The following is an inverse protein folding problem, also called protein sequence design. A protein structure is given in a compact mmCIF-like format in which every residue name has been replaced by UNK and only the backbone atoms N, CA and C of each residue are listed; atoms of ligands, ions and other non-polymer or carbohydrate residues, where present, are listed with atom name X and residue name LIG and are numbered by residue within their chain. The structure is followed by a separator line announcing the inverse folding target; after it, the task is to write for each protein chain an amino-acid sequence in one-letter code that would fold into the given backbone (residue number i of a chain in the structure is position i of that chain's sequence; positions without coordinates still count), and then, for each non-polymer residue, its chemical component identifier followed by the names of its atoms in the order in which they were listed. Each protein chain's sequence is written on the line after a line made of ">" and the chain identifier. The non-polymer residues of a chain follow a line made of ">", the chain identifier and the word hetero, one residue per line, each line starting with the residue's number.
data_IF_280796065448
#
_entry.id   IF_280796065448
#
_cell.length_a   1.000
_cell.length_b   1.000
_cell.length_c   1.000
_cell.angle_alpha   90.00
_cell.angle_beta   90.00
_cell.angle_gamma   90.00
#
_symmetry.space_group_name_H-M   'P 1'
#
loop_
_entity.id
_entity.type
_entity.pdbx_description
1 polymer ?
#
# COMPACT_ATOMS: atom_id res chain seq x y z
N UNK A 1 -37.09 17.29 -25.37
CA UNK A 1 -38.34 17.44 -25.18
C UNK A 1 -39.34 17.59 -26.52
N UNK A 2 -40.44 17.74 -26.65
CA UNK A 2 -41.93 17.99 -27.30
C UNK A 2 -42.36 19.82 -26.84
N UNK A 3 -43.31 20.08 -27.97
CA UNK A 3 -44.01 21.51 -27.50
C UNK A 3 -44.74 21.51 -26.92
N UNK A 4 -45.72 19.89 -25.99
CA UNK A 4 -46.39 19.91 -25.04
C UNK A 4 -46.16 19.90 -23.41
N UNK A 5 -44.70 19.61 -23.65
CA UNK A 5 -43.82 19.29 -22.05
C UNK A 5 -43.31 20.24 -21.88
N UNK A 6 -42.59 21.20 -23.36
CA UNK A 6 -41.72 22.61 -23.06
C UNK A 6 -43.11 23.27 -22.28
N UNK A 7 -44.06 23.74 -22.80
CA UNK A 7 -44.89 24.24 -22.05
C UNK A 7 -45.53 24.15 -20.48
N UNK A 8 -45.40 22.70 -20.20
CA UNK A 8 -46.00 22.64 -18.77
C UNK A 8 -44.59 23.07 -18.06
N UNK A 9 -43.47 22.50 -18.72
CA UNK A 9 -41.88 23.05 -18.35
C UNK A 9 -42.19 24.61 -18.26
N UNK A 10 -42.57 25.83 -18.84
CA UNK A 10 -42.84 26.91 -19.14
C UNK A 10 -43.22 27.48 -17.73
N UNK A 11 -44.49 26.51 -17.66
CA UNK A 11 -45.46 27.36 -16.37
C UNK A 11 -44.65 26.94 -14.80
N UNK A 12 -43.74 25.69 -15.03
CA UNK A 12 -43.68 24.91 -13.41
C UNK A 12 -41.64 25.57 -13.59
N UNK A 13 -41.02 26.69 -14.12
CA UNK A 13 -40.06 26.58 -14.34
C UNK A 13 -39.03 26.70 -13.39
N UNK A 14 -39.75 27.57 -11.88
CA UNK A 14 -39.41 27.83 -11.09
C UNK A 14 -39.37 26.38 -9.99
N UNK A 15 -39.65 25.63 -10.20
CA UNK A 15 -40.00 24.14 -10.21
C UNK A 15 -39.17 22.84 -10.18
N UNK A 16 -38.45 23.19 -11.24
CA UNK A 16 -37.68 22.01 -11.82
C UNK A 16 -36.31 22.34 -12.16
N UNK A 17 -35.69 20.99 -11.80
CA UNK A 17 -34.32 20.73 -11.95
C UNK A 17 -34.02 21.39 -13.05
N UNK A 18 -32.05 21.28 -12.92
CA UNK A 18 -31.39 21.55 -14.38
C UNK A 18 -31.61 21.10 -15.74
N UNK A 19 -31.60 20.22 -15.28
CA UNK A 19 -31.73 18.79 -16.23
C UNK A 19 -33.52 19.21 -17.34
N UNK A 20 -34.22 19.55 -16.54
CA UNK A 20 -35.27 20.26 -17.54
C UNK A 20 -35.32 21.52 -18.36
N UNK A 21 -34.05 22.36 -17.27
CA UNK A 21 -34.20 23.77 -18.13
C UNK A 21 -33.10 23.29 -18.99
N UNK A 22 -32.22 22.14 -19.04
CA UNK A 22 -31.20 22.19 -20.26
C UNK A 22 -32.04 21.64 -21.65
N UNK A 23 -32.79 20.63 -21.04
CA UNK A 23 -33.64 20.64 -22.58
C UNK A 23 -34.71 21.19 -22.96
N UNK A 24 -35.39 21.73 -22.03
CA UNK A 24 -35.74 23.43 -22.35
C UNK A 24 -35.21 24.43 -23.47
N UNK A 25 -33.83 24.58 -23.35
CA UNK A 25 -32.98 25.28 -23.65
C UNK A 25 -32.57 24.82 -25.47
N UNK A 26 -32.21 23.49 -25.24
CA UNK A 26 -32.10 22.77 -26.46
C UNK A 26 -33.31 22.90 -27.26
N UNK A 27 -34.52 22.40 -27.05
CA UNK A 27 -35.83 22.59 -27.66
C UNK A 27 -36.24 23.93 -28.63
N UNK A 28 -35.77 24.91 -27.40
CA UNK A 28 -35.94 26.91 -27.80
C UNK A 28 -34.84 26.71 -29.43
N UNK A 29 -33.92 26.27 -29.21
CA UNK A 29 -32.82 26.64 -30.06
C UNK A 29 -33.35 25.73 -31.69
N UNK A 30 -33.86 24.73 -31.63
CA UNK A 30 -34.60 24.00 -32.80
C UNK A 30 -36.20 24.42 -32.97
N UNK A 31 -37.18 25.02 -32.02
CA UNK A 31 -38.06 25.20 -32.45
C UNK A 31 -38.49 26.74 -31.98
N UNK A 32 -39.11 27.02 -33.50
CA UNK A 32 -39.06 28.45 -33.49
C UNK A 32 -40.56 29.53 -33.02
N UNK A 33 -41.66 28.57 -32.42
CA UNK A 33 -43.17 28.66 -32.15
C UNK A 33 -42.36 28.78 -30.02
N UNK A 34 -41.76 27.64 -30.01
CA UNK A 34 -41.58 27.73 -28.63
C UNK A 34 -40.49 28.89 -28.16
N UNK A 35 -39.96 29.58 -28.91
CA UNK A 35 -38.66 30.32 -28.91
C UNK A 35 -39.50 31.78 -28.85
N UNK A 36 -40.78 32.03 -29.63
CA UNK A 36 -41.42 33.17 -29.72
C UNK A 36 -42.16 33.39 -28.13
N UNK A 37 -42.45 32.19 -27.83
CA UNK A 37 -43.37 31.79 -26.65
C UNK A 37 -42.73 31.98 -25.42
N UNK A 38 -41.58 31.85 -25.60
CA UNK A 38 -40.52 31.85 -24.25
C UNK A 38 -39.72 33.76 -23.92
N UNK A 39 -40.04 34.32 -25.28
CA UNK A 39 -39.56 35.54 -25.25
C UNK A 39 -40.93 36.52 -24.94
N UNK A 40 -42.28 35.90 -25.48
CA UNK A 40 -43.34 36.94 -24.67
C UNK A 40 -43.27 36.80 -22.84
N UNK A 41 -43.05 35.47 -22.36
CA UNK A 41 -43.20 35.42 -21.41
C UNK A 41 -42.25 36.42 -20.68
N UNK A 42 -41.05 36.33 -20.97
CA UNK A 42 -40.07 37.19 -20.57
C UNK A 42 -40.26 38.77 -20.36
N UNK A 43 -41.00 38.90 -21.85
CA UNK A 43 -41.37 40.22 -21.85
C UNK A 43 -42.32 40.77 -20.76
N UNK A 44 -43.56 39.75 -20.21
CA UNK A 44 -44.40 39.81 -18.89
C UNK A 44 -43.50 40.02 -18.04
N UNK A 45 -42.73 38.97 -17.31
CA UNK A 45 -41.89 39.09 -16.38
C UNK A 45 -40.94 40.11 -16.09
N UNK A 46 -40.40 40.74 -17.37
CA UNK A 46 -39.82 42.26 -16.89
C UNK A 46 -40.08 42.98 -17.01
N UNK A 47 -41.84 43.09 -17.38
CA UNK A 47 -42.87 44.29 -17.07
C UNK A 47 -43.10 44.30 -15.83
N UNK A 48 -43.64 43.17 -14.95
CA UNK A 48 -43.84 42.71 -13.79
C UNK A 48 -43.00 43.43 -12.76
N UNK A 49 -41.62 43.19 -13.14
CA UNK A 49 -40.12 43.17 -12.36
C UNK A 49 -39.57 44.89 -12.73
N UNK A 50 -39.70 45.56 -14.02
CA UNK A 50 -39.93 47.15 -13.63
C UNK A 50 -41.18 47.80 -13.05
N UNK A 51 -41.99 47.21 -12.39
CA UNK A 51 -42.63 47.98 -11.86
C UNK A 51 -43.06 47.12 -10.01
N UNK A 52 -42.30 46.63 -10.18
CA UNK A 52 -42.37 46.35 -8.37
C UNK A 52 -40.74 46.73 -7.82
N UNK A 53 -40.67 47.65 -6.57
CA UNK A 53 -39.82 48.08 -6.00
C UNK A 53 -38.85 47.47 -5.76
N UNK A 54 -37.44 47.83 -6.45
CA UNK A 54 -36.39 47.62 -5.94
C UNK A 54 -35.68 47.24 -4.42
N UNK A 55 -35.76 46.39 -4.01
CA UNK A 55 -35.18 46.03 -2.56
C UNK A 55 -33.43 45.73 -2.46
N UNK A 56 -32.57 46.70 -2.00
CA UNK A 56 -31.51 46.41 -2.19
C UNK A 56 -30.45 45.09 -1.39
N UNK A 57 -30.05 44.38 -1.46
CA UNK A 57 -29.56 43.27 -0.90
C UNK A 57 -28.52 43.88 -0.23
N UNK A 58 -28.40 43.39 1.49
CA UNK A 58 -27.19 43.60 2.13
C UNK A 58 -26.06 43.26 1.92
N UNK A 59 -25.60 44.04 1.90
CA UNK A 59 -23.70 43.77 1.70
C UNK A 59 -22.96 42.63 1.76
N UNK A 60 -23.58 41.97 3.13
CA UNK A 60 -23.05 40.63 3.35
C UNK A 60 -23.15 39.76 2.40
N UNK A 61 -24.74 39.58 1.67
CA UNK A 61 -25.18 38.63 0.86
C UNK A 61 -24.70 39.10 -0.52
N UNK A 62 -24.22 40.17 -0.60
CA UNK A 62 -23.50 40.48 -2.28
C UNK A 62 -22.10 39.50 -1.86
N UNK A 63 -21.38 40.27 -1.19
CA UNK A 63 -19.81 39.50 -0.30
C UNK A 63 -19.84 37.85 -0.74
N UNK A 64 -20.84 37.34 0.10
CA UNK A 64 -21.06 35.74 0.53
C UNK A 64 -21.65 35.31 -1.42
N UNK A 65 -22.06 36.03 -1.91
CA UNK A 65 -22.23 35.33 -3.62
C UNK A 65 -20.73 35.72 -4.70
N UNK A 66 -20.18 36.84 -4.34
CA UNK A 66 -18.85 36.84 -5.15
C UNK A 66 -18.23 35.95 -4.49
N UNK A 67 -17.78 35.66 -3.74
CA UNK A 67 -16.82 34.57 -2.65
C UNK A 67 -17.10 33.35 -3.46
N UNK A 68 -18.47 32.94 -3.37
CA UNK A 68 -18.67 31.80 -3.68
C UNK A 68 -18.57 31.49 -5.33
N UNK A 69 -18.92 32.44 -5.99
CA UNK A 69 -18.50 32.59 -7.56
C UNK A 69 -17.13 32.86 -8.17
N UNK A 70 -16.38 33.23 -7.27
CA UNK A 70 -14.48 32.98 -7.30
C UNK A 70 -14.30 32.05 -6.49
N UNK A 71 -14.96 31.18 -5.80
CA UNK A 71 -14.74 30.04 -5.56
C UNK A 71 -14.61 28.46 -6.43
N UNK A 72 -16.28 28.92 -7.29
CA UNK A 72 -16.51 27.72 -8.15
C UNK A 72 -15.37 28.04 -9.31
N UNK A 73 -15.51 29.06 -10.01
CA UNK A 73 -14.32 29.44 -11.07
C UNK A 73 -13.07 28.86 -10.68
N UNK A 74 -12.64 29.18 -8.96
CA UNK A 74 -11.09 28.53 -9.23
C UNK A 74 -11.41 26.82 -8.83
N UNK A 75 -11.95 26.35 -9.95
CA UNK A 75 -11.75 24.51 -9.86
C UNK A 75 -10.85 24.14 -9.86
N UNK A 76 -9.90 23.03 -9.45
CA UNK A 76 -8.84 23.05 -9.09
C UNK A 76 -8.19 23.11 -9.90
N UNK A 77 -7.02 23.15 -9.61
CA UNK A 77 -5.83 23.31 -10.62
C UNK A 77 -5.49 22.32 -10.94
N UNK A 78 -5.89 21.22 -10.42
CA UNK A 78 -6.08 19.49 -11.48
C UNK A 78 -6.65 19.68 -12.71
N UNK A 79 -7.37 20.30 -13.03
CA UNK A 79 -8.07 20.08 -14.68
C UNK A 79 -7.25 20.19 -15.43
N UNK A 80 -5.84 20.54 -15.21
CA UNK A 80 -4.88 21.10 -16.80
C UNK A 80 -3.84 20.53 -16.66
N UNK A 81 -3.27 19.41 -15.93
CA UNK A 81 -1.72 18.90 -16.58
C UNK A 81 -2.13 17.86 -17.18
N UNK A 82 -1.13 17.90 -18.35
CA UNK A 82 -1.48 16.68 -19.24
C UNK A 82 -1.09 15.42 -18.85
N UNK A 83 -1.80 14.57 -18.72
CA UNK A 83 -1.20 13.17 -18.18
C UNK A 83 -0.20 12.49 -18.91
N UNK A 84 0.10 13.17 -20.09
CA UNK A 84 1.66 12.97 -20.68
C UNK A 84 2.53 13.30 -20.14
N UNK A 85 3.18 14.26 -18.88
CA UNK A 85 3.84 14.84 -18.12
C UNK A 85 3.97 14.49 -16.90
N UNK A 86 3.40 13.35 -16.53
CA UNK A 86 3.13 13.17 -15.05
C UNK A 86 3.16 11.11 -15.06
N UNK A 87 3.27 10.56 -16.37
CA UNK A 87 3.02 8.93 -16.89
C UNK A 87 4.75 8.71 -16.64
N UNK A 88 5.62 9.40 -16.97
CA UNK A 88 7.38 9.23 -17.14
C UNK A 88 7.74 9.68 -15.45
N UNK A 89 7.13 10.38 -14.65
CA UNK A 89 7.58 11.25 -13.66
C UNK A 89 6.86 9.67 -12.40
N UNK A 90 5.90 9.40 -12.53
CA UNK A 90 4.93 8.79 -11.57
C UNK A 90 6.21 6.98 -11.67
N UNK A 91 6.39 6.74 -13.05
CA UNK A 91 6.74 5.16 -13.86
C UNK A 91 8.72 5.61 -12.78
N UNK A 92 8.83 6.73 -12.67
CA UNK A 92 10.32 6.99 -11.96
C UNK A 92 10.07 6.92 -10.77
N UNK A 93 9.33 7.44 -10.09
CA UNK A 93 9.20 7.65 -8.66
C UNK A 93 8.39 5.77 -8.36
N UNK A 94 7.66 5.29 -9.10
CA UNK A 94 7.50 3.40 -8.47
C UNK A 94 8.64 2.66 -8.53
N UNK A 95 9.55 2.78 -9.84
CA UNK A 95 10.64 2.45 -10.10
C UNK A 95 11.48 2.58 -9.11
N UNK A 96 11.85 3.99 -8.60
CA UNK A 96 12.60 3.54 -7.46
C UNK A 96 12.41 3.73 -6.19
N UNK A 97 10.89 3.63 -5.62
CA UNK A 97 10.20 3.07 -4.70
C UNK A 97 10.04 1.70 -4.81
N UNK A 98 10.40 0.79 -6.08
CA UNK A 98 10.43 -0.63 -6.00
C UNK A 98 11.93 -0.73 -6.30
N UNK A 99 13.07 0.17 -6.18
CA UNK A 99 14.15 -0.33 -6.51
C UNK A 99 14.88 0.02 -4.80
N UNK A 100 14.34 0.89 -4.34
CA UNK A 100 14.92 1.45 -2.76
C UNK A 100 14.11 0.56 -1.78
N UNK A 101 13.11 -0.59 -2.11
CA UNK A 101 12.07 -0.94 -1.40
C UNK A 101 12.30 -0.22 0.23
N UNK A 102 11.95 0.76 0.62
CA UNK A 102 12.10 1.14 2.34
C UNK A 102 11.43 0.73 2.77
N UNK A 103 10.35 -0.45 2.86
CA UNK A 103 9.32 -1.50 3.17
C UNK A 103 10.41 -2.84 3.40
N UNK A 104 11.94 -2.91 2.77
CA UNK A 104 12.69 -4.03 2.78
C UNK A 104 12.77 -4.12 4.30
N UNK A 105 12.06 -5.43 5.01
CA UNK A 105 11.84 -5.46 6.58
C UNK A 105 12.92 -5.99 6.98
N UNK A 106 13.89 -5.27 7.00
CA UNK A 106 15.17 -6.07 8.12
C UNK A 106 15.85 -6.00 9.37
N UNK A 107 16.49 -7.25 9.88
CA UNK A 107 16.56 -6.87 11.01
C UNK A 107 17.85 -6.05 11.78
N UNK A 108 17.38 -5.23 12.81
CA UNK A 108 18.04 -3.90 12.67
C UNK A 108 19.42 -4.29 13.76
N UNK A 109 19.27 -4.78 14.65
CA UNK A 109 20.48 -5.50 15.85
C UNK A 109 20.58 -7.28 16.20
N UNK A 110 22.25 -7.41 16.64
CA UNK A 110 22.00 -8.70 16.73
C UNK A 110 21.29 -9.13 17.94
N UNK A 111 20.70 -8.56 18.96
CA UNK A 111 20.27 -8.33 20.00
C UNK A 111 18.71 -8.69 19.71
N UNK A 112 18.10 -8.10 18.13
CA UNK A 112 16.53 -8.48 17.85
C UNK A 112 16.86 -10.03 17.18
N UNK A 113 17.78 -10.17 16.42
CA UNK A 113 18.28 -11.84 16.02
C UNK A 113 17.88 -12.84 17.10
N UNK A 114 18.74 -12.03 18.07
CA UNK A 114 18.78 -13.20 19.32
C UNK A 114 17.80 -13.51 19.92
N UNK A 115 16.94 -12.48 20.11
CA UNK A 115 15.26 -12.39 20.95
C UNK A 115 14.76 -13.18 19.65
N UNK A 116 14.65 -13.00 18.28
CA UNK A 116 13.60 -13.73 17.88
C UNK A 116 14.23 -15.05 17.29
N UNK A 117 15.21 -15.32 17.66
CA UNK A 117 15.42 -16.96 17.24
C UNK A 117 15.28 -17.65 18.82
N UNK A 118 15.54 -17.28 19.64
CA UNK A 118 15.14 -18.00 21.17
C UNK A 118 13.25 -17.83 21.17
N UNK A 119 12.76 -16.76 20.69
CA UNK A 119 11.16 -16.85 21.27
C UNK A 119 11.03 -18.16 19.63
N UNK A 120 11.26 -18.07 18.35
CA UNK A 120 10.79 -19.21 17.80
C UNK A 120 11.26 -20.91 18.39
N UNK A 121 12.80 -20.51 18.66
CA UNK A 121 13.02 -22.09 19.62
C UNK A 121 12.07 -22.92 21.00
N UNK A 122 11.94 -21.65 21.40
CA UNK A 122 10.96 -21.79 22.72
C UNK A 122 9.57 -22.48 22.35
N UNK A 123 8.89 -21.18 21.22
CA UNK A 123 7.46 -21.75 20.45
C UNK A 123 7.47 -23.32 20.49
N UNK A 124 8.40 -24.34 20.49
CA UNK A 124 7.97 -25.99 20.32
C UNK A 124 7.68 -26.14 19.08
N UNK A 125 6.97 -25.59 17.99
CA UNK A 125 7.11 -26.18 16.48
C UNK A 125 8.23 -27.17 16.07
N UNK A 126 8.00 -28.18 16.14
CA UNK A 126 9.23 -29.26 15.54
C UNK A 126 8.85 -29.67 14.07
N UNK A 127 7.88 -28.78 13.53
CA UNK A 127 7.29 -29.63 12.19
C UNK A 127 8.10 -29.48 11.44
N UNK A 128 8.94 -30.51 10.83
CA UNK A 128 9.47 -30.33 9.74
C UNK A 128 9.00 -30.28 8.41
N UNK A 129 9.42 -29.38 7.55
CA UNK A 129 9.33 -29.57 5.79
C UNK A 129 9.41 -30.51 5.35
N UNK A 130 11.03 -30.36 5.61
CA UNK A 130 11.42 -31.78 4.47
C UNK A 130 12.77 -32.40 5.57
N UNK A 131 12.76 -33.77 6.10
CA UNK A 131 14.00 -34.27 6.62
C UNK A 131 15.47 -34.32 5.87
N UNK A 132 16.34 -34.69 6.79
CA UNK A 132 17.82 -34.89 6.21
C UNK A 132 17.41 -36.47 5.30
N UNK A 133 18.04 -36.49 4.44
CA UNK A 133 17.89 -37.58 3.53
C UNK A 133 16.62 -37.92 2.67
N UNK A 134 15.69 -37.18 2.56
CA UNK A 134 13.89 -36.85 1.63
C UNK A 134 14.47 -36.20 0.56
N UNK A 135 15.14 -35.09 0.42
CA UNK A 135 15.50 -34.51 -0.79
C UNK A 135 17.15 -34.56 -0.79
N UNK A 136 17.22 -35.18 -2.67
CA UNK A 136 18.98 -35.49 -2.79
C UNK A 136 19.77 -33.98 -2.85
N UNK A 137 18.82 -32.87 -2.82
CA UNK A 137 19.52 -31.27 -2.63
C UNK A 137 18.72 -30.64 -1.71
N UNK A 138 18.92 -30.40 -0.61
CA UNK A 138 18.25 -29.86 0.09
C UNK A 138 18.72 -28.56 -0.16
N UNK A 139 19.62 -28.13 -0.25
CA UNK A 139 20.09 -26.33 -0.70
C UNK A 139 19.17 -25.92 -1.76
N UNK A 140 19.05 -26.33 -2.88
CA UNK A 140 18.09 -26.37 -3.60
C UNK A 140 16.69 -26.39 -3.24
N UNK A 141 16.14 -26.88 -2.76
CA UNK A 141 14.84 -26.92 -2.35
C UNK A 141 14.47 -25.46 -0.82
N UNK A 142 15.44 -25.11 -0.70
CA UNK A 142 15.62 -23.94 0.36
C UNK A 142 15.84 -22.73 -0.38
N UNK A 143 16.82 -22.74 -1.84
CA UNK A 143 16.88 -21.97 -3.12
C UNK A 143 15.23 -21.15 -3.30
N UNK A 144 15.29 -22.33 -3.81
CA UNK A 144 13.68 -21.95 -4.69
C UNK A 144 12.39 -21.33 -3.82
N UNK A 145 12.58 -21.04 -2.63
CA UNK A 145 11.35 -20.74 -1.34
C UNK A 145 12.07 -19.83 -1.22
N UNK A 146 13.60 -19.17 -0.57
CA UNK A 146 14.39 -17.73 0.14
C UNK A 146 14.81 -17.38 -1.20
N UNK A 147 15.08 -17.65 -2.17
CA UNK A 147 15.75 -16.78 -3.40
C UNK A 147 17.14 -16.40 -2.66
N UNK A 148 17.51 -17.12 -1.95
CA UNK A 148 19.26 -17.09 -1.86
C UNK A 148 19.62 -19.10 -1.71
N UNK A 149 20.66 -19.23 -1.88
CA UNK A 149 21.45 -20.39 -1.68
C UNK A 149 21.18 -20.71 0.12
N UNK A 150 21.20 -21.47 0.94
CA UNK A 150 21.45 -22.11 2.04
C UNK A 150 22.20 -23.13 2.34
N UNK A 151 22.75 -23.57 3.57
CA UNK A 151 23.16 -25.12 3.41
C UNK A 151 22.92 -24.94 5.22
N UNK A 152 22.95 -26.36 5.51
CA UNK A 152 22.87 -26.35 7.08
C UNK A 152 24.63 -26.77 7.30
N UNK A 153 24.39 -26.04 8.31
CA UNK A 153 26.30 -25.52 8.46
C UNK A 153 26.64 -27.31 9.38
N UNK A 154 27.57 -27.61 8.87
CA UNK A 154 28.22 -28.94 9.41
C UNK A 154 28.73 -28.95 10.59
N UNK A 155 27.74 -30.08 11.76
CA UNK A 155 28.00 -29.47 13.05
C UNK A 155 28.28 -30.67 13.87
N UNK A 156 28.65 -31.73 12.54
CA UNK A 156 28.95 -33.15 13.08
C UNK A 156 30.05 -33.41 14.32
N UNK A 157 30.89 -32.71 14.43
CA UNK A 157 32.35 -32.29 15.19
C UNK A 157 32.04 -31.81 16.15
N UNK A 158 30.50 -31.79 16.19
CA UNK A 158 30.30 -31.00 18.27
C UNK A 158 29.23 -32.03 18.26
N UNK A 159 28.65 -33.15 17.72
CA UNK A 159 28.08 -33.98 18.32
C UNK A 159 26.69 -33.68 17.56
N UNK A 160 26.43 -32.55 17.01
CA UNK A 160 24.92 -32.06 15.90
C UNK A 160 24.77 -33.05 15.11
N UNK A 161 23.54 -33.77 15.04
CA UNK A 161 23.24 -34.27 14.09
C UNK A 161 21.91 -33.61 13.28
N UNK A 162 22.49 -33.17 12.08
CA UNK A 162 21.17 -32.52 10.95
C UNK A 162 19.87 -33.17 11.19
N UNK A 163 19.11 -33.16 11.31
CA UNK A 163 17.45 -34.05 11.43
C UNK A 163 16.68 -33.95 9.85
N UNK A 164 16.55 -32.57 9.77
CA UNK A 164 15.45 -31.82 8.89
C UNK A 164 15.33 -30.01 8.99
N UNK A 165 14.21 -29.83 8.00
CA UNK A 165 14.25 -28.39 8.03
C UNK A 165 13.02 -27.94 7.46
N UNK A 166 12.55 -26.20 8.01
CA UNK A 166 12.24 -25.77 7.37
C UNK A 166 12.08 -24.53 7.04
N UNK A 167 11.16 -23.59 6.35
CA UNK A 167 11.29 -21.81 6.45
C UNK A 167 10.70 -21.51 7.68
N UNK A 168 10.70 -20.64 8.16
CA UNK A 168 10.26 -19.49 8.99
C UNK A 168 10.77 -18.38 8.72
N UNK A 169 9.98 -17.59 10.06
CA UNK A 169 9.71 -16.10 9.61
C UNK A 169 10.77 -15.42 11.33
N UNK A 170 11.69 -14.67 11.33
CA UNK A 170 12.21 -14.24 12.43
C UNK A 170 11.93 -12.88 12.09
N UNK A 171 10.97 -12.19 12.46
CA UNK A 171 10.54 -10.96 12.53
C UNK A 171 10.03 -10.79 11.43
N UNK A 172 10.53 -9.93 10.21
CA UNK A 172 10.02 -9.63 9.05
C UNK A 172 11.02 -10.29 7.69
N UNK A 173 11.88 -11.13 8.12
CA UNK A 173 12.56 -11.85 7.15
C UNK A 173 12.12 -13.32 7.40
N UNK A 174 12.31 -14.05 6.04
CA UNK A 174 12.76 -15.36 5.89
C UNK A 174 13.28 -15.89 6.02
N UNK A 175 13.99 -17.26 7.00
CA UNK A 175 14.71 -17.84 6.82
C UNK A 175 14.46 -18.79 7.10
N UNK A 176 15.74 -19.99 6.67
CA UNK A 176 16.00 -21.53 6.92
C UNK A 176 15.87 -21.70 8.37
N UNK A 177 15.36 -22.40 8.94
CA UNK A 177 15.39 -23.29 10.11
C UNK A 177 15.93 -24.47 9.81
N UNK A 178 16.61 -25.00 10.16
CA UNK A 178 17.24 -26.51 10.30
C UNK A 178 17.26 -26.90 12.10
N UNK A 179 16.79 -28.18 12.03
CA UNK A 179 16.79 -28.94 13.57
C UNK A 179 17.80 -29.76 13.60
N UNK A 180 18.75 -29.50 14.73
CA UNK A 180 19.79 -30.71 14.76
C UNK A 180 19.01 -31.43 15.98
N UNK A 181 19.72 -32.72 16.33
CA UNK A 181 19.32 -33.21 17.66
C UNK A 181 21.12 -33.78 18.23
N UNK A 182 20.60 -33.18 19.50
CA UNK A 182 21.84 -33.56 20.30
C UNK A 182 21.68 -34.30 21.42
N UNK A 183 20.97 -35.67 21.27
CA UNK A 183 20.72 -36.47 22.58
C UNK A 183 19.04 -36.41 22.91
N UNK A 184 18.85 -35.48 23.62
CA UNK A 184 17.93 -35.28 24.55
C UNK A 184 18.01 -33.94 24.55
N UNK A 185 18.55 -33.14 24.01
CA UNK A 185 18.86 -31.57 23.44
C UNK A 185 18.16 -31.37 21.91
N UNK A 186 17.21 -30.39 21.75
CA UNK A 186 17.13 -29.69 20.39
C UNK A 186 17.91 -28.29 20.52
N UNK A 187 18.57 -28.74 19.38
CA UNK A 187 19.08 -27.47 18.70
C UNK A 187 18.50 -26.90 17.57
N UNK A 188 18.56 -25.64 17.89
CA UNK A 188 18.07 -24.77 16.50
C UNK A 188 18.44 -23.72 16.05
N UNK A 189 18.76 -24.13 14.56
CA UNK A 189 20.09 -23.59 13.52
C UNK A 189 19.03 -22.46 12.77
N UNK A 190 18.87 -21.40 12.92
CA UNK A 190 18.42 -20.31 11.79
C UNK A 190 20.04 -19.68 10.75
N UNK A 191 19.69 -20.25 9.72
CA UNK A 191 20.28 -19.28 8.47
C UNK A 191 19.40 -18.07 7.31
N UNK A 192 20.31 -17.07 7.31
CA UNK A 192 19.37 -15.81 6.61
C UNK A 192 21.12 -15.63 6.03
N UNK A 193 20.51 -14.83 4.72
CA UNK A 193 21.33 -13.95 4.30
C UNK A 193 22.06 -12.50 4.56
N UNK A 194 23.33 -12.29 4.56
CA UNK A 194 23.57 -11.06 5.36
C UNK A 194 22.74 -9.71 4.81
N UNK A 195 22.04 -9.75 3.54
CA UNK A 195 21.61 -8.88 3.07
C UNK A 195 20.02 -8.25 3.55
N UNK A 196 19.90 -9.04 4.75
CA UNK A 196 18.53 -9.22 5.58
C UNK A 196 18.78 -8.49 6.46
N UNK A 197 19.73 -8.39 7.44
CA UNK A 197 20.78 -7.77 8.63
C UNK A 197 20.99 -6.11 8.23
N UNK A 198 20.76 -5.11 9.20
CA UNK A 198 21.14 -3.66 9.69
C UNK A 198 22.49 -3.56 10.32
N UNK A 199 23.46 -4.72 10.70
CA UNK A 199 23.98 -4.80 11.71
C UNK A 199 25.57 -5.67 10.65
N UNK A 200 26.83 -5.12 10.86
CA UNK A 200 27.84 -6.19 10.38
C UNK A 200 28.02 -7.19 11.95
N UNK A 201 28.81 -8.34 10.69
CA UNK A 201 29.26 -9.37 12.73
C UNK A 201 30.60 -9.96 11.02
N UNK A 202 31.65 -9.41 12.00
CA UNK A 202 33.13 -9.44 11.64
C UNK A 202 33.21 -11.51 11.04
N UNK A 203 33.46 -11.37 9.88
CA UNK A 203 33.60 -12.53 9.35
C UNK A 203 34.46 -13.63 10.43
N UNK A 204 33.97 -14.98 11.12
CA UNK A 204 34.64 -15.81 11.76
C UNK A 204 34.55 -15.76 13.28
N UNK A 205 33.74 -14.52 13.82
CA UNK A 205 33.56 -14.20 15.17
C UNK A 205 32.10 -14.77 15.58
N UNK A 206 31.94 -15.20 16.46
CA UNK A 206 30.92 -16.24 17.42
C UNK A 206 30.86 -14.95 18.43
N UNK A 207 29.49 -14.36 18.11
CA UNK A 207 28.14 -13.80 19.09
C UNK A 207 27.52 -14.36 20.07
N UNK A 208 28.16 -14.46 21.34
CA UNK A 208 27.35 -15.65 22.12
C UNK A 208 26.57 -14.90 23.18
N UNK A 209 24.87 -15.08 23.25
CA UNK A 209 24.19 -14.40 24.31
C UNK A 209 23.21 -15.55 25.16
N UNK A 210 23.14 -14.83 26.52
CA UNK A 210 21.85 -16.24 27.23
C UNK A 210 20.65 -15.05 27.01
N UNK A 211 19.60 -15.75 26.39
CA UNK A 211 18.77 -15.04 26.31
C UNK A 211 17.54 -16.17 26.97
N UNK A 212 16.25 -15.55 27.77
CA UNK A 212 15.38 -16.42 28.59
C UNK A 212 15.79 -17.67 28.87
N UNK A 213 17.05 -18.04 29.25
CA UNK A 213 17.86 -18.88 29.67
C UNK A 213 18.23 -19.92 28.43
N UNK A 214 17.95 -19.95 27.11
CA UNK A 214 18.73 -20.27 26.48
C UNK A 214 19.97 -19.44 26.09
N UNK A 215 21.15 -20.50 25.59
CA UNK A 215 21.75 -19.73 25.00
C UNK A 215 22.15 -20.13 23.19
N UNK A 216 21.87 -18.80 22.61
CA UNK A 216 22.45 -18.32 21.84
C UNK A 216 24.06 -17.93 20.92
N UNK A 217 23.98 -18.55 19.83
CA UNK A 217 25.26 -18.16 19.23
C UNK A 217 25.10 -18.04 18.01
N UNK A 218 25.70 -16.54 17.52
CA UNK A 218 25.13 -16.20 16.19
C UNK A 218 26.87 -15.60 15.32
N UNK A 219 27.13 -16.19 14.43
CA UNK A 219 28.56 -16.17 13.48
C UNK A 219 27.56 -15.61 12.19
N UNK A 220 28.91 -15.42 11.33
CA UNK A 220 28.89 -15.71 9.69
C UNK A 220 29.96 -16.03 9.46
N UNK A 221 29.24 -16.65 8.16
CA UNK A 221 29.77 -17.76 6.96
C UNK A 221 29.66 -17.32 6.05
N UNK A 222 30.37 -16.65 5.15
CA UNK A 222 31.03 -16.05 3.87
C UNK A 222 29.20 -14.83 3.90
N UNK A 223 28.15 -15.37 2.88
CA UNK A 223 26.76 -13.91 2.45
C UNK A 223 26.04 -14.47 3.68
N UNK A 224 26.02 -15.98 4.63
CA UNK A 224 25.21 -16.27 5.44
C UNK A 224 25.40 -15.37 6.62
N UNK A 225 24.27 -15.77 7.60
CA UNK A 225 24.46 -15.30 9.35
C UNK A 225 23.48 -16.45 9.80
N UNK A 226 23.80 -17.31 10.64
CA UNK A 226 23.48 -18.01 11.37
C UNK A 226 23.13 -17.71 13.26
N UNK A 227 22.01 -18.17 13.46
CA UNK A 227 21.53 -17.92 14.57
C UNK A 227 21.39 -19.32 15.71
N UNK A 228 22.51 -20.39 16.20
CA UNK A 228 22.16 -21.17 17.15
C UNK A 228 21.29 -21.11 18.29
N UNK A 229 20.17 -21.97 18.85
CA UNK A 229 19.58 -21.81 19.96
C UNK A 229 19.86 -22.97 20.85
N UNK A 230 20.19 -23.10 21.82
CA UNK A 230 20.49 -24.41 22.73
C UNK A 230 19.62 -24.01 24.03
#
# INVERSE_FOLDING_TARGET
>A
MNCHEFKNWLLDKDLLGREAATCAKQHVDTCDRCRKLLALDQEVENSIRATLAKVEPPDRLRAAVDQNIKYAERSPFFRRVPWKTLAPALAAAVFFFVLLNPFAAHIDSVDDLAALAVTNHLSGDLTMAVKAGETADMSHWFEQRLGFSVRPPGMENEGLRFIGGRLCKLGPVKVAYFFYDKGEQRVSVFGLSSKEVRFDLESQKHVRKTIQGCEVDIWRDGDLIYAMVI
#
